data_IF_146982834266
#
_entry.id   IF_146982834266
#
_cell.length_a   1.000
_cell.length_b   1.000
_cell.length_c   1.000
_cell.angle_alpha   90.00
_cell.angle_beta   90.00
_cell.angle_gamma   90.00
#
_symmetry.space_group_name_H-M   'P 1'
#
loop_
_entity.id
_entity.type
_entity.pdbx_description
1 polymer ?
#
# COMPACT_ATOMS: atom_id res chain seq x y z
N UNK A 1 -29.32 54.55 -13.47
CA UNK A 1 -30.64 53.49 -14.05
C UNK A 1 -29.84 52.23 -13.64
N UNK A 2 -29.62 51.75 -12.24
CA UNK A 2 -29.46 50.52 -11.64
C UNK A 2 -28.14 49.47 -12.56
N UNK A 3 -27.19 49.13 -11.33
CA UNK A 3 -26.42 48.33 -11.69
C UNK A 3 -26.76 47.28 -10.79
N UNK A 4 -26.95 45.97 -10.40
CA UNK A 4 -27.35 45.27 -9.69
C UNK A 4 -26.44 44.79 -9.06
N UNK A 5 -26.06 44.45 -7.86
CA UNK A 5 -24.87 43.78 -6.59
C UNK A 5 -25.67 42.48 -6.60
N UNK A 6 -25.38 41.68 -6.82
CA UNK A 6 -25.28 40.01 -6.24
C UNK A 6 -24.55 40.46 -5.03
N UNK A 7 -24.89 40.27 -3.78
CA UNK A 7 -24.38 40.07 -2.15
C UNK A 7 -24.84 38.28 -2.20
N UNK A 8 -23.40 37.84 -1.71
CA UNK A 8 -23.62 36.48 -1.05
C UNK A 8 -23.41 36.56 0.56
N UNK A 9 -24.32 35.98 1.23
CA UNK A 9 -24.42 36.60 2.55
C UNK A 9 -24.29 34.83 2.71
N UNK A 10 -23.08 34.35 3.52
CA UNK A 10 -22.79 33.54 4.11
C UNK A 10 -23.12 33.45 5.58
N UNK A 11 -24.21 32.37 5.77
CA UNK A 11 -25.11 32.12 7.25
C UNK A 11 -24.35 30.91 7.98
N UNK A 12 -23.58 31.22 9.00
CA UNK A 12 -23.01 30.03 10.24
C UNK A 12 -24.34 29.37 10.39
N UNK A 13 -24.61 28.44 10.22
CA UNK A 13 -25.27 27.78 11.40
C UNK A 13 -24.61 26.68 12.30
N UNK A 14 -24.64 26.97 13.63
CA UNK A 14 -23.65 26.46 14.96
C UNK A 14 -24.60 25.61 14.90
N UNK A 15 -24.05 24.19 15.38
CA UNK A 15 -24.31 22.71 15.66
C UNK A 15 -25.33 22.71 16.82
N UNK A 16 -26.51 22.42 17.49
CA UNK A 16 -27.19 22.08 18.27
C UNK A 16 -27.51 20.51 18.59
N UNK A 17 -27.05 20.02 20.18
CA UNK A 17 -27.56 19.05 21.39
C UNK A 17 -27.61 17.46 20.60
N UNK A 18 -26.90 16.85 21.35
CA UNK A 18 -26.74 15.52 21.71
C UNK A 18 -28.10 15.13 21.97
N UNK A 19 -28.76 14.01 21.35
CA UNK A 19 -29.68 12.89 21.83
C UNK A 19 -29.42 11.36 22.03
N UNK A 20 -28.89 10.96 23.25
CA UNK A 20 -28.50 9.56 23.53
C UNK A 20 -29.49 8.85 22.95
N UNK A 21 -29.47 7.75 22.14
CA UNK A 21 -29.83 6.27 22.00
C UNK A 21 -30.00 5.26 22.28
N UNK A 22 -30.09 4.89 23.80
CA UNK A 22 -30.06 3.77 24.57
C UNK A 22 -31.14 2.60 23.75
N UNK A 23 -30.62 1.69 23.19
CA UNK A 23 -31.10 0.36 22.60
C UNK A 23 -30.65 -1.13 22.83
N UNK A 24 -31.34 -1.38 24.51
CA UNK A 24 -31.89 -2.13 24.21
C UNK A 24 -31.43 -3.81 23.85
N UNK A 25 -30.59 -4.89 24.65
CA UNK A 25 -30.47 -6.28 24.77
C UNK A 25 -31.82 -6.44 24.59
N UNK A 26 -31.60 -7.40 23.35
CA UNK A 26 -32.04 -8.60 23.37
C UNK A 26 -31.01 -10.46 23.11
N UNK A 27 -31.67 -10.96 23.69
CA UNK A 27 -31.84 -12.42 23.81
C UNK A 27 -31.31 -13.58 22.63
N UNK A 28 -29.38 -14.05 22.95
CA UNK A 28 -29.41 -15.14 22.00
C UNK A 28 -30.31 -15.88 22.48
N UNK A 29 -30.39 -17.12 21.11
CA UNK A 29 -30.44 -18.65 21.39
C UNK A 29 -29.39 -19.52 22.07
N UNK A 30 -29.29 -20.23 22.30
CA UNK A 30 -28.38 -21.67 22.39
C UNK A 30 -28.69 -22.22 21.43
N UNK A 31 -27.75 -23.16 20.83
CA UNK A 31 -28.03 -24.13 20.46
C UNK A 31 -27.06 -24.39 18.73
N UNK A 32 -25.94 -25.08 18.61
CA UNK A 32 -25.46 -25.98 17.43
C UNK A 32 -23.90 -26.22 17.78
N UNK A 33 -23.09 -26.63 18.53
CA UNK A 33 -22.06 -27.39 18.78
C UNK A 33 -22.23 -28.56 18.45
N UNK A 34 -20.92 -29.11 17.73
CA UNK A 34 -20.69 -30.00 17.30
C UNK A 34 -20.60 -30.15 15.65
N UNK A 35 -19.81 -30.15 15.07
CA UNK A 35 -18.61 -30.87 13.96
C UNK A 35 -17.92 -30.14 13.05
N UNK A 36 -16.62 -29.86 14.29
CA UNK A 36 -14.91 -29.68 12.89
C UNK A 36 -13.59 -30.10 14.21
N UNK A 37 -13.99 -31.88 14.16
CA UNK A 37 -12.59 -32.07 14.49
C UNK A 37 -12.07 -33.14 13.10
N UNK A 38 -11.30 -32.77 12.25
CA UNK A 38 -10.39 -33.20 11.51
C UNK A 38 -10.01 -32.17 10.58
N UNK A 39 -9.28 -31.62 10.35
CA UNK A 39 -7.89 -31.16 9.59
C UNK A 39 -6.99 -30.24 10.18
N UNK A 40 -6.31 -30.49 11.07
CA UNK A 40 -5.52 -29.96 11.86
C UNK A 40 -4.10 -30.22 12.30
N UNK A 41 -3.27 -30.72 11.18
CA UNK A 41 -1.97 -30.86 11.16
C UNK A 41 -1.28 -30.38 10.20
N UNK A 42 -0.30 -29.18 10.14
CA UNK A 42 0.86 -28.99 9.55
C UNK A 42 0.48 -27.40 9.81
N UNK A 43 1.17 -27.03 11.08
CA UNK A 43 1.60 -26.04 11.45
C UNK A 43 3.36 -26.12 11.18
N UNK A 44 3.88 -25.84 9.87
CA UNK A 44 5.49 -26.04 10.57
C UNK A 44 5.95 -24.65 10.26
N UNK A 45 6.23 -24.70 11.85
CA UNK A 45 6.99 -23.32 12.41
C UNK A 45 8.36 -23.14 11.79
N UNK A 46 8.65 -22.66 10.83
CA UNK A 46 10.23 -22.30 10.07
C UNK A 46 10.17 -20.60 10.28
N UNK A 47 9.91 -19.73 11.60
CA UNK A 47 10.35 -18.33 11.80
C UNK A 47 11.40 -18.45 11.76
N UNK A 48 12.90 -17.95 10.72
CA UNK A 48 14.16 -17.81 11.64
C UNK A 48 14.62 -17.10 12.92
N UNK A 49 15.24 -18.15 13.89
CA UNK A 49 15.41 -17.60 15.12
C UNK A 49 16.05 -16.09 14.84
N UNK A 50 15.51 -14.91 15.42
CA UNK A 50 16.21 -14.23 15.60
C UNK A 50 17.07 -13.84 16.90
N UNK A 51 18.35 -13.41 16.86
CA UNK A 51 18.94 -13.57 17.73
C UNK A 51 18.30 -12.76 19.07
N UNK A 52 18.89 -13.78 20.03
CA UNK A 52 17.99 -12.94 21.51
C UNK A 52 19.07 -11.90 21.62
N UNK A 53 17.93 -10.69 21.35
CA UNK A 53 18.47 -9.23 22.15
C UNK A 53 17.72 -9.19 23.39
N UNK A 54 18.66 -8.57 24.19
CA UNK A 54 18.17 -8.98 25.81
C UNK A 54 16.85 -8.10 26.05
N UNK A 55 15.67 -8.72 26.93
CA UNK A 55 14.73 -8.52 27.49
C UNK A 55 13.94 -7.07 28.10
N UNK A 56 15.26 -6.48 28.11
CA UNK A 56 14.94 -5.27 29.00
C UNK A 56 15.48 -4.13 27.94
N UNK A 57 15.80 -4.29 26.73
CA UNK A 57 15.79 -3.08 25.57
C UNK A 57 15.09 -3.06 25.27
N UNK A 58 13.57 -3.47 24.87
CA UNK A 58 12.58 -4.00 23.38
C UNK A 58 11.48 -3.10 23.82
N UNK A 59 11.35 -2.50 24.55
CA UNK A 59 10.60 -1.29 24.74
C UNK A 59 10.56 -0.52 23.86
N UNK A 60 10.57 -0.86 22.74
CA UNK A 60 10.17 -0.22 21.41
C UNK A 60 8.94 0.52 21.69
N UNK A 61 8.52 2.02 21.92
CA UNK A 61 7.04 2.37 21.70
C UNK A 61 6.60 2.07 20.22
N UNK A 62 5.36 1.62 20.88
CA UNK A 62 5.03 1.62 19.25
C UNK A 62 3.85 3.03 18.89
N UNK A 63 4.43 3.64 17.98
CA UNK A 63 3.96 4.72 17.44
C UNK A 63 2.61 5.17 17.38
N UNK A 64 2.00 6.04 18.70
CA UNK A 64 0.96 6.74 18.69
C UNK A 64 0.16 7.41 17.93
N UNK A 65 0.90 8.24 17.35
CA UNK A 65 0.64 9.76 15.85
C UNK A 65 1.72 9.20 14.93
N UNK A 66 0.64 9.46 13.67
CA UNK A 66 1.66 10.35 12.92
C UNK A 66 1.54 10.87 12.14
N UNK A 67 2.18 12.25 11.54
CA UNK A 67 2.25 13.35 11.47
C UNK A 67 2.60 12.91 9.89
N UNK A 68 1.89 12.79 8.55
CA UNK A 68 2.53 12.97 7.67
C UNK A 68 2.37 14.55 7.31
N UNK A 69 3.43 15.21 6.61
CA UNK A 69 4.17 16.35 6.47
C UNK A 69 4.50 16.29 4.90
N UNK A 70 4.98 17.71 3.99
CA UNK A 70 5.68 17.82 3.12
C UNK A 70 5.37 19.60 2.72
N UNK A 71 6.55 20.05 2.28
CA UNK A 71 7.21 21.28 1.99
C UNK A 71 7.14 21.62 0.88
N UNK A 72 6.40 23.42 0.63
CA UNK A 72 6.65 24.03 -0.96
C UNK A 72 7.52 24.48 -0.68
N UNK A 73 8.73 24.80 -1.73
CA UNK A 73 9.88 25.64 -1.28
C UNK A 73 10.26 26.77 -2.55
N UNK A 74 11.18 27.63 -2.07
CA UNK A 74 11.44 28.94 -3.29
C UNK A 74 12.23 28.05 -4.50
N UNK A 75 12.96 26.88 -4.86
CA UNK A 75 13.51 26.48 -5.69
C UNK A 75 13.80 24.41 -5.03
N UNK A 76 14.62 24.14 -5.93
CA UNK A 76 15.34 22.67 -5.77
C UNK A 76 16.51 23.01 -4.73
N UNK A 77 16.79 21.89 -4.45
CA UNK A 77 17.74 22.09 -3.65
C UNK A 77 19.24 21.88 -4.82
N UNK A 78 19.88 22.76 -5.22
CA UNK A 78 21.30 22.53 -6.37
C UNK A 78 21.87 21.03 -5.97
N UNK A 79 22.58 20.94 -6.86
CA UNK A 79 23.16 19.72 -7.09
C UNK A 79 22.37 18.16 -6.88
N UNK A 80 21.16 17.68 -6.33
CA UNK A 80 20.28 17.17 -6.61
C UNK A 80 20.11 16.37 -7.83
N UNK A 81 20.13 17.08 -8.90
CA UNK A 81 20.32 16.69 -10.12
C UNK A 81 21.34 15.92 -10.61
N UNK A 82 21.98 16.06 -9.86
CA UNK A 82 23.85 15.26 -10.22
C UNK A 82 23.78 14.16 -9.24
N UNK A 83 23.42 14.35 -8.04
CA UNK A 83 23.11 13.17 -6.75
C UNK A 83 21.88 12.65 -7.09
N UNK A 84 21.74 12.26 -8.23
CA UNK A 84 21.06 10.70 -8.42
C UNK A 84 22.54 9.77 -7.75
N UNK A 85 22.31 9.28 -6.63
CA UNK A 85 23.43 8.01 -6.52
C UNK A 85 23.41 7.30 -7.45
N UNK A 86 25.08 7.59 -7.37
CA UNK A 86 26.10 6.67 -8.68
C UNK A 86 25.83 5.29 -8.38
N UNK A 87 24.72 5.14 -6.72
CA UNK A 87 24.40 3.81 -6.55
C UNK A 87 22.71 3.78 -6.22
N UNK A 88 22.19 3.78 -6.94
CA UNK A 88 20.57 3.55 -6.62
C UNK A 88 20.31 3.12 -5.11
N UNK A 89 19.46 3.74 -4.02
CA UNK A 89 19.27 2.74 -2.89
C UNK A 89 19.12 1.25 -3.10
N UNK A 90 19.77 0.60 -2.62
CA UNK A 90 19.53 -0.73 -2.30
C UNK A 90 18.25 -1.26 -1.70
N UNK A 91 17.13 -1.71 -2.52
CA UNK A 91 16.09 -2.12 -1.82
C UNK A 91 15.96 -3.42 -0.65
N UNK A 92 15.76 -2.96 0.54
CA UNK A 92 15.55 -4.26 1.40
C UNK A 92 17.30 -4.20 2.57
N UNK A 93 18.25 -2.53 2.16
CA UNK A 93 19.46 -2.76 2.43
C UNK A 93 18.95 -2.57 4.30
N UNK A 94 19.62 -3.71 4.59
CA UNK A 94 19.71 -3.51 6.29
C UNK A 94 19.82 -3.14 7.41
N UNK A 95 21.47 -2.07 6.38
CA UNK A 95 22.20 -1.20 7.28
C UNK A 95 22.11 0.22 6.63
N UNK A 96 20.73 -0.03 5.73
CA UNK A 96 20.52 1.73 5.81
C UNK A 96 20.25 2.48 6.87
N UNK A 97 21.26 3.37 7.12
CA UNK A 97 21.06 4.54 8.18
C UNK A 97 20.50 5.48 7.64
N UNK A 98 19.60 5.93 7.76
CA UNK A 98 18.72 7.02 7.33
C UNK A 98 18.57 8.30 8.38
N UNK A 99 19.40 8.37 9.75
CA UNK A 99 19.66 9.26 10.69
C UNK A 99 21.06 9.62 10.32
N UNK A 100 22.37 8.60 10.00
CA UNK A 100 23.56 9.23 9.44
C UNK A 100 23.22 10.00 8.22
N UNK A 101 22.58 9.52 7.39
CA UNK A 101 22.48 9.66 5.89
C UNK A 101 22.14 11.30 5.96
N UNK A 102 20.55 11.73 6.97
CA UNK A 102 20.44 13.11 7.04
C UNK A 102 21.38 13.86 7.57
N UNK A 103 22.38 13.28 8.82
CA UNK A 103 23.53 14.23 9.32
C UNK A 103 24.62 14.37 8.63
N UNK A 104 25.26 13.11 7.72
CA UNK A 104 25.71 13.60 6.78
C UNK A 104 25.15 14.56 5.26
N UNK A 105 24.39 14.55 5.48
CA UNK A 105 23.87 15.69 4.28
C UNK A 105 23.47 16.85 4.55
N UNK A 106 23.42 16.88 5.85
CA UNK A 106 23.25 18.33 6.64
C UNK A 106 24.57 19.32 6.87
N UNK A 107 25.17 17.95 7.33
CA UNK A 107 26.63 18.75 7.44
C UNK A 107 27.59 19.24 6.22
N UNK A 108 27.29 18.57 5.11
CA UNK A 108 27.50 18.78 3.48
C UNK A 108 27.28 19.76 2.89
N UNK A 109 25.73 20.25 3.68
CA UNK A 109 24.72 21.41 2.82
C UNK A 109 25.09 22.24 3.26
N UNK A 110 25.41 23.96 3.12
CA UNK A 110 24.89 24.86 3.80
C UNK A 110 24.07 25.43 3.60
N UNK A 111 23.29 25.87 4.69
CA UNK A 111 22.00 26.06 5.10
C UNK A 111 21.61 27.56 4.39
N UNK A 112 22.52 28.01 3.90
CA UNK A 112 21.96 29.29 3.15
C UNK A 112 22.07 28.87 1.28
N UNK A 113 22.17 27.35 1.21
CA UNK A 113 22.30 26.92 -0.11
C UNK A 113 21.24 26.11 -0.69
N UNK A 114 20.05 26.26 0.35
CA UNK A 114 19.34 25.08 0.49
C UNK A 114 17.98 26.37 0.50
N UNK A 115 16.73 25.98 -0.28
CA UNK A 115 15.79 27.04 -0.78
C UNK A 115 14.98 27.08 0.78
N UNK A 116 13.92 27.86 0.78
CA UNK A 116 13.01 28.88 1.70
C UNK A 116 11.60 27.69 1.79
N UNK A 117 11.04 27.41 2.49
CA UNK A 117 9.79 27.06 2.94
C UNK A 117 8.78 27.95 2.23
N UNK A 118 7.78 27.80 1.41
CA UNK A 118 6.72 28.74 1.09
C UNK A 118 5.04 28.20 1.28
N UNK A 119 5.22 26.69 1.74
CA UNK A 119 4.18 26.41 2.22
C UNK A 119 4.55 25.03 3.09
N UNK A 120 4.14 25.19 4.36
CA UNK A 120 4.20 24.13 5.35
C UNK A 120 2.96 23.10 5.26
N UNK A 121 2.45 21.74 4.83
CA UNK A 121 1.83 20.83 5.47
C UNK A 121 1.95 19.67 6.74
N UNK A 122 1.29 19.75 7.51
CA UNK A 122 1.25 18.48 8.39
C UNK A 122 -0.29 17.97 8.59
N UNK A 123 -0.65 16.01 8.75
CA UNK A 123 -1.71 15.73 8.56
C UNK A 123 -1.70 15.09 9.61
N UNK A 124 -2.15 15.35 10.82
CA UNK A 124 -2.12 14.68 12.27
C UNK A 124 -2.97 13.67 12.22
N UNK A 125 -2.41 11.93 12.18
CA UNK A 125 -3.45 10.69 12.21
C UNK A 125 -2.77 9.85 13.62
N UNK A 126 -3.75 9.67 14.54
CA UNK A 126 -3.48 9.20 15.58
C UNK A 126 -3.19 7.59 15.31
N UNK A 127 -2.47 6.46 15.67
CA UNK A 127 -2.46 5.21 15.47
C UNK A 127 -3.94 4.32 15.05
N UNK A 128 -4.95 4.69 16.64
CA UNK A 128 -6.02 3.67 16.06
C UNK A 128 -7.24 4.67 15.27
N UNK A 129 -6.58 5.59 14.33
CA UNK A 129 -7.12 6.34 13.50
C UNK A 129 -7.12 5.41 12.19
N UNK A 130 -5.67 5.34 11.93
CA UNK A 130 -5.22 4.62 10.75
C UNK A 130 -5.26 3.32 10.79
N UNK A 131 -5.45 2.72 12.07
CA UNK A 131 -5.88 1.15 12.25
C UNK A 131 -7.09 1.05 11.90
N UNK A 132 -7.76 1.97 12.14
CA UNK A 132 -9.26 1.19 11.86
C UNK A 132 -9.75 1.61 9.82
N UNK A 133 -8.88 3.04 9.60
CA UNK A 133 -9.15 3.09 7.96
C UNK A 133 -8.44 1.79 7.25
N UNK A 134 -7.62 1.27 7.79
CA UNK A 134 -6.51 0.01 7.29
C UNK A 134 -7.63 -1.13 6.99
N UNK A 135 -8.67 -1.37 8.22
CA UNK A 135 -10.13 -1.97 8.09
C UNK A 135 -10.88 -1.95 7.04
N UNK A 136 -11.20 -0.45 7.37
CA UNK A 136 -12.55 -0.32 6.38
C UNK A 136 -11.82 -0.78 5.03
N UNK A 137 -10.84 -0.36 4.07
CA UNK A 137 -9.76 0.02 3.52
C UNK A 137 -9.87 -1.19 2.94
N UNK A 138 -9.69 -2.16 3.71
CA UNK A 138 -9.55 -3.58 3.01
C UNK A 138 -10.88 -3.98 2.77
N UNK A 139 -11.72 -3.78 3.61
CA UNK A 139 -13.31 -4.51 3.20
C UNK A 139 -13.70 -3.87 2.00
N UNK A 140 -13.59 -2.09 1.80
CA UNK A 140 -13.95 -2.00 0.59
C UNK A 140 -13.13 -2.05 -0.93
N UNK A 141 -11.85 -2.62 -1.02
CA UNK A 141 -11.23 -3.07 -1.75
C UNK A 141 -11.55 -4.44 -1.95
N UNK A 142 -11.88 -5.41 -0.58
CA UNK A 142 -12.31 -6.51 -1.12
C UNK A 142 -14.09 -6.86 -2.30
N UNK A 143 -14.72 -5.73 -1.75
CA UNK A 143 -15.82 -5.30 -2.40
C UNK A 143 -16.04 -4.96 -3.93
N UNK A 144 -14.36 -4.00 -4.04
CA UNK A 144 -14.50 -3.74 -5.32
C UNK A 144 -12.99 -3.24 -6.01
N UNK A 145 -12.00 -4.10 -6.27
CA UNK A 145 -10.82 -4.95 -6.44
C UNK A 145 -10.90 -3.51 -7.99
N UNK A 146 -11.48 -3.70 -8.47
CA UNK A 146 -10.50 -2.52 -9.93
C UNK A 146 -11.44 -0.74 -9.13
N UNK A 147 -11.77 -0.58 -8.41
CA UNK A 147 -12.50 0.84 -8.50
C UNK A 147 -11.61 1.40 -8.32
N UNK A 148 -11.55 2.91 -7.88
CA UNK A 148 -10.96 3.97 -7.45
C UNK A 148 -11.34 4.10 -5.97
N UNK A 149 -9.93 3.32 -5.17
CA UNK A 149 -10.01 3.21 -3.77
C UNK A 149 -8.99 4.68 -2.98
N UNK A 150 -9.63 5.48 -3.05
CA UNK A 150 -9.33 6.64 -1.79
C UNK A 150 -10.58 6.42 -0.71
N UNK A 151 -10.23 7.14 0.85
CA UNK A 151 -10.85 6.97 1.81
C UNK A 151 -10.60 8.85 2.22
N UNK A 152 -11.92 8.87 2.63
CA UNK A 152 -12.00 10.54 3.29
C UNK A 152 -11.55 10.00 4.65
N UNK A 153 -10.52 10.81 4.95
CA UNK A 153 -10.27 10.50 6.11
C UNK A 153 -9.79 11.94 7.45
N UNK A 154 -10.64 12.07 8.46
CA UNK A 154 -10.90 13.17 9.26
C UNK A 154 -9.73 13.21 10.38
N UNK A 155 -8.53 13.72 9.75
CA UNK A 155 -7.59 14.22 10.12
C UNK A 155 -7.23 15.39 10.93
N UNK A 156 -6.71 15.99 11.89
CA UNK A 156 -6.58 17.57 11.68
C UNK A 156 -5.18 17.58 11.05
N UNK A 157 -5.58 18.71 10.16
CA UNK A 157 -4.42 19.06 9.33
C UNK A 157 -3.93 20.65 9.79
N UNK A 158 -2.94 21.04 9.26
CA UNK A 158 -2.36 22.31 9.48
C UNK A 158 -1.28 22.66 8.60
N UNK A 159 -2.20 23.51 7.88
CA UNK A 159 -1.38 23.91 6.10
C UNK A 159 -0.98 25.34 6.98
N UNK A 160 0.27 25.99 6.40
CA UNK A 160 0.57 27.44 6.51
C UNK A 160 1.53 27.75 5.21
N UNK A 161 1.12 29.10 4.65
CA UNK A 161 1.97 29.74 3.70
C UNK A 161 2.90 30.40 4.36
N UNK A 162 4.04 30.52 4.34
CA UNK A 162 4.95 31.56 4.60
C UNK A 162 6.04 32.56 3.32
N UNK A 163 5.86 32.86 4.00
CA UNK A 163 6.72 34.07 3.42
C UNK A 163 8.30 34.73 3.60
N UNK A 164 9.07 34.01 2.63
CA UNK A 164 10.49 33.93 2.19
C UNK A 164 10.94 35.42 2.29
N UNK A 165 11.82 35.72 3.14
CA UNK A 165 13.07 36.79 3.37
C UNK A 165 13.69 37.44 2.42
N UNK A 166 12.85 37.44 1.10
CA UNK A 166 13.09 38.01 -0.19
C UNK A 166 13.59 39.68 -0.25
N UNK A 167 14.54 40.18 -0.93
CA UNK A 167 14.43 41.62 -1.70
C UNK A 167 13.64 41.58 -3.02
N UNK A 168 13.73 42.87 -3.44
CA UNK A 168 13.27 43.00 -4.67
C UNK A 168 13.72 42.27 -5.98
N UNK A 169 14.93 41.94 -5.81
CA UNK A 169 15.48 40.91 -6.97
C UNK A 169 15.72 39.73 -6.83
N UNK A 170 15.42 39.14 -5.34
CA UNK A 170 15.18 37.51 -5.47
C UNK A 170 13.66 37.29 -5.57
N UNK A 171 12.73 38.49 -5.53
CA UNK A 171 11.46 38.08 -5.90
C UNK A 171 11.12 37.83 -7.53
N UNK A 172 11.89 38.81 -7.51
CA UNK A 172 12.23 38.95 -9.73
C UNK A 172 12.41 37.48 -9.74
N UNK A 173 13.68 36.97 -8.98
CA UNK A 173 14.44 35.75 -9.97
C UNK A 173 13.54 34.58 -9.63
N UNK A 174 12.60 34.55 -8.24
CA UNK A 174 11.70 33.78 -8.18
C UNK A 174 10.62 33.51 -9.03
N UNK A 175 9.74 34.34 -8.90
CA UNK A 175 8.89 34.51 -10.17
C UNK A 175 9.50 33.81 -11.33
N UNK A 176 10.32 34.50 -12.23
CA UNK A 176 11.56 33.74 -13.18
C UNK A 176 11.58 32.05 -13.16
N UNK A 177 12.06 31.73 -12.50
CA UNK A 177 12.35 30.36 -11.72
C UNK A 177 10.69 29.59 -11.88
N UNK A 178 9.81 30.15 -11.02
CA UNK A 178 8.44 29.71 -10.91
C UNK A 178 7.90 29.18 -12.35
N UNK A 179 7.97 29.99 -13.13
CA UNK A 179 7.36 29.88 -14.53
C UNK A 179 8.10 28.69 -15.66
N UNK A 180 9.02 28.21 -15.01
CA UNK A 180 9.85 27.18 -15.74
C UNK A 180 10.24 25.51 -14.53
N UNK A 181 9.80 25.86 -12.83
CA UNK A 181 10.03 24.69 -12.09
C UNK A 181 8.47 24.44 -11.64
N UNK A 182 7.77 23.26 -12.17
CA UNK A 182 6.37 22.72 -12.14
C UNK A 182 6.26 22.58 -10.58
N UNK A 183 7.20 22.16 -10.13
CA UNK A 183 7.26 22.36 -8.48
C UNK A 183 6.85 23.37 -7.83
N UNK A 184 7.06 24.66 -8.36
CA UNK A 184 7.49 26.02 -7.59
C UNK A 184 5.53 26.43 -8.20
N UNK A 185 4.34 26.49 -7.08
CA UNK A 185 3.18 26.77 -7.72
C UNK A 185 2.65 28.16 -6.91
N UNK A 186 3.57 28.51 -6.10
CA UNK A 186 2.48 29.93 -5.04
C UNK A 186 3.29 31.03 -5.86
N UNK A 187 2.82 32.36 -6.42
CA UNK A 187 3.07 33.37 -6.82
C UNK A 187 3.74 34.30 -5.72
N UNK A 188 4.33 35.77 -5.77
CA UNK A 188 4.56 36.20 -5.08
C UNK A 188 3.68 36.86 -4.38
N UNK A 189 2.32 37.69 -4.99
CA UNK A 189 0.85 37.79 -4.65
C UNK A 189 0.78 36.58 -3.61
N UNK A 190 0.46 35.01 -3.56
CA UNK A 190 -0.03 34.67 -2.75
C UNK A 190 0.75 34.37 -1.72
N UNK A 191 2.36 35.23 -1.32
CA UNK A 191 2.91 35.00 -0.43
C UNK A 191 3.84 36.00 0.79
N UNK A 192 3.28 36.91 -0.26
CA UNK A 192 4.23 38.19 0.28
C UNK A 192 3.60 39.35 1.41
N UNK A 193 2.31 38.98 1.66
CA UNK A 193 1.22 39.21 3.10
C UNK A 193 1.31 37.99 4.02
N UNK A 194 2.04 36.95 3.58
CA UNK A 194 1.71 35.94 4.68
C UNK A 194 3.08 36.57 5.45
N UNK A 195 2.54 35.21 6.25
CA UNK A 195 3.90 35.62 8.01
C UNK A 195 5.09 34.84 7.73
N UNK A 196 5.98 35.44 8.54
CA UNK A 196 7.24 34.85 8.09
C UNK A 196 7.55 33.39 8.58
N UNK A 197 8.25 32.49 8.38
CA UNK A 197 8.56 31.55 8.70
C UNK A 197 8.74 31.08 10.57
N UNK A 198 9.20 31.81 11.26
CA UNK A 198 9.57 32.05 12.50
C UNK A 198 8.28 32.11 12.89
N UNK A 199 7.50 33.30 12.32
CA UNK A 199 6.02 33.27 13.32
C UNK A 199 5.18 32.31 12.79
N UNK A 200 5.25 31.73 11.76
CA UNK A 200 4.29 30.43 11.63
C UNK A 200 4.43 29.26 12.88
N UNK A 201 6.00 28.85 12.60
CA UNK A 201 6.65 27.56 13.55
C UNK A 201 6.07 27.42 14.54
N UNK A 202 5.37 28.44 15.48
CA UNK A 202 4.97 27.98 17.32
C UNK A 202 3.74 27.30 16.72
N UNK A 203 3.13 27.79 15.87
CA UNK A 203 1.85 26.94 15.48
C UNK A 203 1.78 25.41 15.13
N UNK A 204 3.11 25.02 14.18
CA UNK A 204 3.30 23.41 14.04
C UNK A 204 4.15 23.17 15.51
N UNK A 205 4.76 23.99 16.17
CA UNK A 205 5.04 23.25 17.33
C UNK A 205 4.25 22.98 18.25
N UNK A 206 3.19 23.35 18.15
CA UNK A 206 1.65 23.42 19.51
C UNK A 206 1.18 22.15 18.80
N UNK A 207 0.97 21.55 17.75
CA UNK A 207 0.38 20.37 17.05
C UNK A 207 1.43 19.12 17.47
N UNK A 208 2.87 19.51 17.66
CA UNK A 208 3.70 18.33 17.96
C UNK A 208 3.81 18.17 19.37
N UNK A 209 3.67 19.09 19.88
CA UNK A 209 3.58 19.12 21.41
C UNK A 209 2.78 18.28 21.91
N UNK A 210 1.47 18.72 21.36
CA UNK A 210 -0.09 18.01 21.79
C UNK A 210 -0.52 16.94 20.89
N UNK A 211 -0.07 16.13 20.27
CA UNK A 211 -0.07 14.89 19.72
C UNK A 211 0.54 13.82 20.61
N UNK A 212 -0.28 12.49 20.63
CA UNK A 212 0.44 11.55 21.09
C UNK A 212 1.40 10.97 21.37
N UNK A 213 2.43 10.74 22.19
CA UNK A 213 3.91 10.57 22.10
C UNK A 213 3.86 8.78 22.48
N UNK A 214 4.62 8.03 21.50
CA UNK A 214 5.60 8.71 20.55
C UNK A 214 5.04 9.26 19.37
N UNK A 215 5.30 10.04 18.49
CA UNK A 215 4.97 10.52 17.61
C UNK A 215 6.23 10.57 15.99
N UNK A 216 5.42 9.90 14.64
CA UNK A 216 6.58 9.59 13.66
C UNK A 216 5.99 10.65 12.99
N UNK A 217 6.78 11.98 12.02
CA UNK A 217 7.22 12.30 10.91
C UNK A 217 7.55 12.06 9.90
N UNK A 218 6.39 11.54 9.07
CA UNK A 218 6.47 10.60 7.49
C UNK A 218 6.63 12.24 6.26
N UNK A 219 7.11 11.97 6.06
CA UNK A 219 7.79 12.18 4.32
C UNK A 219 8.26 11.62 3.86
N UNK A 220 7.74 12.13 2.31
CA UNK A 220 8.69 11.27 1.36
C UNK A 220 9.77 11.69 0.41
N UNK A 221 10.74 10.60 0.57
CA UNK A 221 11.69 11.45 0.25
C UNK A 221 12.25 12.36 1.15
N UNK A 222 12.11 12.42 2.53
CA UNK A 222 12.52 13.70 2.99
C UNK A 222 13.71 13.77 3.59
N UNK A 223 14.25 12.51 3.39
CA UNK A 223 15.62 12.36 4.16
C UNK A 223 16.29 13.66 2.98
N UNK A 224 16.12 13.46 1.85
CA UNK A 224 17.09 14.23 0.79
C UNK A 224 16.12 15.73 0.68
N UNK A 225 15.03 15.74 1.15
CA UNK A 225 14.32 16.86 0.65
C UNK A 225 13.62 17.61 2.35
N UNK A 226 12.93 17.24 2.62
CA UNK A 226 11.63 17.95 3.64
C UNK A 226 12.81 18.00 4.93
N UNK A 227 13.15 17.26 5.37
CA UNK A 227 14.26 17.00 6.62
C UNK A 227 15.13 18.28 6.70
N UNK A 228 15.73 18.07 5.50
CA UNK A 228 17.06 19.51 5.54
C UNK A 228 16.73 20.31 5.29
N UNK A 229 15.58 20.74 4.51
CA UNK A 229 14.80 22.23 4.52
C UNK A 229 14.40 22.63 6.17
N UNK A 230 13.96 21.72 6.99
CA UNK A 230 13.34 21.90 8.18
C UNK A 230 14.55 22.55 9.16
N UNK A 231 15.43 21.68 8.94
CA UNK A 231 16.92 22.11 9.68
C UNK A 231 17.36 23.29 9.38
N UNK A 232 17.49 23.66 7.62
CA UNK A 232 18.08 25.22 7.24
C UNK A 232 16.88 26.16 7.94
N UNK A 233 15.44 26.17 8.10
CA UNK A 233 14.73 27.16 8.73
C UNK A 233 14.95 26.83 9.92
N UNK A 234 14.83 26.27 10.61
CA UNK A 234 14.93 26.03 12.40
C UNK A 234 16.36 26.84 12.44
N UNK A 235 17.39 26.43 11.89
CA UNK A 235 19.04 27.60 11.53
C UNK A 235 18.77 28.88 11.61
N UNK A 236 18.05 28.89 10.26
CA UNK A 236 18.16 30.77 9.84
C UNK A 236 17.59 31.40 10.67
N UNK A 237 16.44 30.71 11.24
CA UNK A 237 15.58 31.50 12.57
C UNK A 237 15.84 31.74 13.72
N UNK A 238 17.68 30.93 14.09
CA UNK A 238 18.03 30.60 15.27
C UNK A 238 16.73 29.83 16.26
N UNK A 239 16.07 29.06 16.22
CA UNK A 239 15.14 28.56 16.46
C UNK A 239 15.45 27.29 17.37
N UNK A 240 16.52 26.63 17.01
CA UNK A 240 17.07 25.65 18.01
C UNK A 240 17.99 25.99 19.37
N UNK A 241 18.09 27.66 19.29
CA UNK A 241 18.86 28.45 20.29
C UNK A 241 17.37 29.14 21.54
N UNK A 242 16.34 29.45 21.12
CA UNK A 242 15.31 29.41 21.29
C UNK A 242 14.93 28.79 22.15
N UNK A 243 15.14 27.01 21.81
CA UNK A 243 14.40 25.88 22.48
C UNK A 243 13.10 26.04 21.85
N UNK A 244 13.15 26.40 20.41
CA UNK A 244 11.85 25.66 19.85
C UNK A 244 12.13 24.72 18.88
N UNK A 245 13.33 23.47 18.82
CA UNK A 245 13.30 22.78 18.10
C UNK A 245 11.94 21.77 18.25
N UNK A 246 12.34 20.28 17.94
CA UNK A 246 11.35 19.62 17.93
C UNK A 246 11.17 18.59 19.18
N UNK A 247 9.88 18.19 19.50
CA UNK A 247 9.79 17.59 20.80
C UNK A 247 10.46 15.99 21.07
N UNK A 248 10.69 15.86 21.59
CA UNK A 248 11.25 14.84 22.36
C UNK A 248 10.10 13.26 22.22
N UNK A 249 10.84 12.22 21.63
CA UNK A 249 9.78 11.57 21.29
C UNK A 249 8.80 11.69 20.02
N UNK A 250 9.35 12.48 19.33
CA UNK A 250 9.10 12.87 17.91
C UNK A 250 10.13 12.09 17.07
N UNK A 251 9.33 11.11 16.57
CA UNK A 251 10.72 10.66 15.36
C UNK A 251 10.73 10.79 14.08
N UNK A 252 11.57 10.30 12.81
CA UNK A 252 11.13 10.39 11.85
C UNK A 252 11.28 9.39 11.24
N UNK A 253 10.74 9.31 9.67
CA UNK A 253 10.34 8.65 8.81
C UNK A 253 10.20 8.69 7.08
N UNK A 254 11.20 8.49 6.89
CA UNK A 254 11.43 8.07 5.40
C UNK A 254 10.24 7.52 4.57
N UNK A 255 9.38 7.21 3.88
CA UNK A 255 7.99 6.73 3.04
C UNK A 255 8.60 6.48 1.71
N UNK A 256 9.79 6.96 1.00
CA UNK A 256 10.29 6.22 -0.10
C UNK A 256 11.30 5.10 0.37
N UNK A 257 11.40 5.23 1.05
CA UNK A 257 12.67 4.19 1.90
C UNK A 257 11.62 2.84 2.40
N UNK A 258 10.63 3.21 2.42
CA UNK A 258 9.62 2.39 3.52
C UNK A 258 9.46 1.70 2.35
N UNK A 259 7.95 2.49 1.42
CA UNK A 259 7.59 1.88 0.48
C UNK A 259 8.49 0.67 -0.04
N UNK A 260 9.73 1.23 -0.58
CA UNK A 260 10.89 0.10 -1.49
C UNK A 260 10.99 -1.40 -0.79
N UNK A 261 11.65 -0.97 0.76
CA UNK A 261 11.57 -2.17 1.47
C UNK A 261 10.45 -2.82 1.58
N UNK A 262 9.34 -2.67 1.99
CA UNK A 262 8.22 -3.35 1.84
C UNK A 262 7.45 -3.84 1.00
N UNK A 263 7.92 -3.35 -0.70
CA UNK A 263 7.95 -4.21 -1.32
C UNK A 263 8.91 -5.08 -1.75
N UNK A 264 9.81 -4.80 -1.24
CA UNK A 264 11.19 -5.42 -1.69
C UNK A 264 11.01 -6.91 -0.89
N UNK A 265 10.30 -6.86 0.54
CA UNK A 265 9.44 -8.27 1.18
C UNK A 265 8.31 -8.67 0.29
N UNK A 266 7.76 -8.05 -0.42
CA UNK A 266 6.63 -8.75 -1.05
C UNK A 266 6.99 -9.69 -2.38
N UNK A 267 8.66 -9.43 -3.04
CA UNK A 267 9.19 -9.80 -4.22
C UNK A 267 9.80 -11.08 -3.14
N UNK A 268 10.28 -10.81 -1.84
CA UNK A 268 11.33 -11.80 -1.42
C UNK A 268 10.02 -13.14 -0.85
N UNK A 269 8.71 -12.43 -0.39
CA UNK A 269 7.77 -13.82 -0.11
C UNK A 269 7.18 -14.47 -1.32
N UNK A 270 6.97 -13.86 -3.02
CA UNK A 270 6.92 -14.58 -4.42
C UNK A 270 7.70 -15.34 -4.10
N UNK A 271 9.17 -15.02 -4.51
CA UNK A 271 10.37 -16.02 -5.04
C UNK A 271 10.19 -17.05 -3.57
N UNK A 272 10.32 -16.95 -2.68
CA UNK A 272 10.24 -17.85 -1.22
C UNK A 272 8.74 -18.86 -1.69
N UNK A 273 7.78 -17.71 -2.07
CA UNK A 273 6.43 -19.29 -2.41
C UNK A 273 6.86 -20.10 -3.73
N UNK A 274 7.61 -19.46 -4.89
CA UNK A 274 7.52 -20.20 -6.10
C UNK A 274 8.90 -21.80 -5.91
N UNK A 275 9.96 -21.32 -4.58
CA UNK A 275 10.82 -22.27 -4.67
C UNK A 275 10.13 -23.29 -3.72
N UNK A 276 8.83 -22.83 -2.68
CA UNK A 276 8.20 -23.99 -1.81
C UNK A 276 7.32 -25.07 -2.67
N UNK A 277 6.41 -24.51 -3.94
CA UNK A 277 5.30 -25.29 -4.87
C UNK A 277 6.26 -26.24 -5.81
N UNK A 278 5.69 -27.35 -5.50
CA UNK A 278 5.72 -28.55 -6.52
C UNK A 278 4.83 -28.61 -7.47
N UNK A 279 5.54 -27.37 -8.47
CA UNK A 279 4.06 -27.36 -9.88
C UNK A 279 3.74 -28.36 -10.31
N UNK A 280 5.18 -29.44 -10.26
CA UNK A 280 4.53 -30.60 -11.37
C UNK A 280 3.09 -31.93 -10.92
N UNK A 281 3.13 -31.38 -9.45
CA UNK A 281 1.84 -31.99 -8.87
C UNK A 281 0.60 -30.65 -9.09
N UNK A 282 0.85 -29.97 -9.35
CA UNK A 282 -0.19 -28.68 -9.65
C UNK A 282 -0.83 -29.33 -10.78
N UNK A 283 0.09 -29.31 -12.18
CA UNK A 283 -0.30 -29.28 -13.53
C UNK A 283 -0.85 -30.65 -13.72
N UNK A 284 -0.98 -31.95 -12.86
CA UNK A 284 -1.49 -33.31 -13.01
C UNK A 284 -2.72 -32.86 -13.35
N UNK A 285 -3.58 -32.55 -12.37
CA UNK A 285 -4.94 -32.32 -11.85
C UNK A 285 -5.78 -31.87 -12.79
N UNK A 286 -5.55 -31.05 -13.86
CA UNK A 286 -6.23 -29.92 -14.58
C UNK A 286 -6.43 -30.68 -15.71
N UNK A 287 -5.81 -31.95 -16.32
CA UNK A 287 -6.74 -32.30 -17.91
C UNK A 287 -6.96 -33.85 -17.69
N UNK A 288 -8.17 -34.27 -18.00
CA UNK A 288 -8.77 -35.65 -18.22
C UNK A 288 -8.27 -35.78 -18.94
N UNK A 289 -7.72 -36.89 -19.92
CA UNK A 289 -6.90 -37.56 -20.65
C UNK A 289 -8.08 -37.79 -21.67
N UNK A 290 -8.28 -37.78 -22.52
CA UNK A 290 -9.53 -38.09 -23.98
C UNK A 290 -8.80 -39.00 -23.97
N UNK A 291 -9.17 -40.36 -23.23
CA UNK A 291 -8.99 -41.55 -24.28
C UNK A 291 -9.04 -41.94 -25.73
N UNK A 292 -8.03 -41.34 -26.97
CA UNK A 292 -8.78 -41.99 -28.16
C UNK A 292 -8.71 -43.15 -28.09
N UNK A 293 -10.59 -43.49 -28.70
CA UNK A 293 -10.89 -44.82 -29.16
C UNK A 293 -10.32 -44.72 -30.54
N UNK A 294 -9.26 -45.77 -30.63
CA UNK A 294 -8.50 -46.50 -31.67
C UNK A 294 -9.64 -46.88 -32.55
N UNK A 295 -9.92 -46.75 -33.61
CA UNK A 295 -10.57 -47.13 -34.91
C UNK A 295 -9.19 -48.06 -35.70
N UNK A 296 -9.67 -49.68 -35.51
CA UNK A 296 -8.61 -50.55 -36.71
C UNK A 296 -9.88 -50.94 -37.34
N UNK A 297 -9.29 -50.81 -38.61
CA UNK A 297 -10.07 -51.19 -39.21
C UNK A 297 -9.88 -52.73 -39.99
N UNK A 298 -11.30 -53.27 -40.21
CA UNK A 298 -11.61 -54.65 -41.45
C UNK A 298 -12.47 -54.69 -41.75
N UNK A 299 -13.52 -54.69 -42.72
CA UNK A 299 -12.56 -55.27 -44.50
C UNK A 299 -13.56 -56.55 -44.47
N UNK A 300 -14.53 -55.75 -45.58
CA UNK A 300 -15.05 -56.87 -46.77
C UNK A 300 -16.77 -57.26 -46.82
N UNK A 301 -16.94 -57.96 -47.55
CA UNK A 301 -17.77 -58.55 -48.43
C UNK A 301 -19.45 -58.43 -48.04
N UNK A 302 -19.90 -57.79 -49.05
CA UNK A 302 -21.10 -58.58 -49.98
C UNK A 302 -22.23 -59.10 -49.21
N UNK A 303 -23.06 -57.54 -49.43
CA UNK A 303 -25.07 -58.47 -49.36
C UNK A 303 -25.93 -59.38 -50.12
N UNK A 304 -26.17 -59.98 -49.99
CA UNK A 304 -27.58 -61.43 -49.87
C UNK A 304 -28.34 -61.40 -50.07
N UNK A 305 -29.42 -60.95 -50.38
CA UNK A 305 -30.89 -61.53 -50.86
C UNK A 305 -31.86 -61.92 -49.91
N UNK A 306 -33.10 -61.19 -49.54
CA UNK A 306 -34.20 -61.76 -48.63
C UNK A 306 -34.60 -63.00 -48.77
N UNK A 307 -35.64 -63.59 -48.44
CA UNK A 307 -36.53 -63.30 -46.69
C UNK A 307 -37.50 -64.42 -46.18
N UNK A 308 -38.07 -64.51 -45.27
CA UNK A 308 -39.14 -65.22 -44.79
C UNK A 308 -38.95 -66.61 -44.04
N UNK A 309 -39.34 -65.86 -42.53
CA UNK A 309 -40.66 -66.72 -42.00
C UNK A 309 -40.43 -66.77 -39.98
N UNK A 310 -41.68 -66.29 -39.89
CA UNK A 310 -42.85 -66.32 -38.75
C UNK A 310 -42.82 -67.65 -38.33
N UNK A 311 -43.55 -67.54 -37.15
CA UNK A 311 -43.41 -67.76 -35.59
C UNK A 311 -43.68 -68.71 -34.66
N UNK A 312 -44.51 -68.70 -33.52
CA UNK A 312 -43.67 -68.96 -32.58
C UNK A 312 -45.42 -70.77 -31.53
N UNK A 313 -44.66 -71.16 -30.54
CA UNK A 313 -45.11 -70.62 -28.98
C UNK A 313 -44.96 -70.79 -27.88
N UNK A 314 -45.12 -69.90 -27.41
CA UNK A 314 -45.29 -69.76 -25.44
C UNK A 314 -44.91 -70.86 -24.34
N UNK A 315 -45.12 -70.04 -23.12
CA UNK A 315 -45.09 -70.62 -21.60
C UNK A 315 -44.29 -71.18 -21.02
N UNK A 316 -43.76 -70.91 -20.36
CA UNK A 316 -43.20 -71.35 -18.66
C UNK A 316 -43.02 -70.42 -17.95
N UNK A 317 -43.90 -69.63 -16.75
CA UNK A 317 -43.23 -68.76 -15.47
C UNK A 317 -43.97 -69.37 -14.34
N UNK A 318 -43.10 -69.62 -13.35
CA UNK A 318 -41.64 -68.42 -12.63
C UNK A 318 -41.08 -69.55 -11.76
N UNK A 319 -40.40 -68.71 -11.05
CA UNK A 319 -40.30 -68.09 -9.77
C UNK A 319 -39.29 -66.79 -9.11
N UNK A 320 -39.80 -66.04 -8.32
CA UNK A 320 -39.09 -64.62 -7.89
C UNK A 320 -37.57 -64.30 -7.31
N UNK A 321 -37.10 -63.65 -8.44
CA UNK A 321 -35.11 -63.17 -7.87
C UNK A 321 -35.65 -61.78 -7.47
N UNK A 322 -35.50 -62.36 -5.93
CA UNK A 322 -34.90 -60.84 -5.13
C UNK A 322 -34.45 -59.23 -5.79
N UNK A 323 -35.24 -58.62 -5.59
CA UNK A 323 -35.05 -57.21 -5.65
C UNK A 323 -33.49 -56.44 -5.26
N UNK A 324 -32.30 -56.50 -5.87
CA UNK A 324 -30.85 -55.82 -5.21
C UNK A 324 -31.22 -54.60 -5.67
N UNK A 325 -31.87 -53.65 -4.60
CA UNK A 325 -31.87 -52.56 -4.58
C UNK A 325 -30.26 -52.00 -4.85
N UNK A 326 -29.60 -51.18 -6.11
CA UNK A 326 -28.82 -50.80 -6.48
C UNK A 326 -29.42 -49.06 -6.19
N UNK A 327 -28.91 -48.66 -5.01
CA UNK A 327 -29.08 -47.94 -4.73
C UNK A 327 -27.54 -47.13 -5.21
N UNK A 328 -28.22 -46.05 -6.22
CA UNK A 328 -26.99 -45.10 -6.88
C UNK A 328 -27.18 -44.19 -5.58
N UNK A 329 -25.81 -44.43 -5.53
CA UNK A 329 -25.13 -42.90 -4.67
C UNK A 329 -25.44 -41.53 -4.97
N UNK A 330 -25.77 -40.79 -4.77
CA UNK A 330 -25.54 -39.36 -5.35
C UNK A 330 -24.30 -39.18 -5.71
N UNK A 331 -23.63 -38.82 -6.97
CA UNK A 331 -22.53 -38.00 -7.15
C UNK A 331 -22.75 -37.01 -6.24
N UNK A 332 -21.48 -37.35 -5.34
CA UNK A 332 -21.06 -36.17 -4.63
C UNK A 332 -21.04 -35.07 -4.91
N UNK A 333 -21.14 -34.07 -4.83
CA UNK A 333 -20.67 -32.92 -5.34
C UNK A 333 -19.06 -32.13 -4.74
N UNK A 334 -18.49 -32.94 -5.77
CA UNK A 334 -17.14 -32.59 -5.74
C UNK A 334 -17.08 -30.64 -5.79
N UNK A 335 -16.75 -30.14 -4.67
CA UNK A 335 -16.67 -28.58 -4.54
C UNK A 335 -15.71 -28.52 -6.02
N UNK A 336 -16.29 -27.87 -7.01
CA UNK A 336 -15.04 -26.91 -7.91
C UNK A 336 -14.27 -26.19 -7.02
N UNK A 337 -13.23 -26.09 -6.72
CA UNK A 337 -12.68 -25.24 -6.03
C UNK A 337 -11.94 -24.14 -6.56
N UNK A 338 -12.57 -23.69 -7.98
CA UNK A 338 -11.63 -23.02 -9.32
C UNK A 338 -12.49 -22.80 -10.17
N UNK A 339 -13.08 -21.27 -10.13
CA UNK A 339 -13.35 -20.85 -10.74
C UNK A 339 -13.12 -20.47 -12.23
N UNK A 340 -13.93 -20.99 -13.49
CA UNK A 340 -13.26 -21.05 -14.96
C UNK A 340 -12.64 -19.70 -15.44
N UNK A 341 -12.27 -18.72 -14.41
CA UNK A 341 -11.92 -17.37 -15.49
C UNK A 341 -10.81 -16.75 -14.40
N UNK A 342 -9.86 -17.84 -13.98
CA UNK A 342 -8.29 -17.75 -13.79
C UNK A 342 -7.86 -18.55 -14.57
N UNK A 343 -6.44 -17.77 -15.42
CA UNK A 343 -5.30 -18.51 -15.98
C UNK A 343 -5.01 -19.60 -14.64
N UNK A 344 -5.59 -20.71 -15.06
CA UNK A 344 -4.78 -21.39 -14.22
C UNK A 344 -3.33 -21.84 -13.65
N UNK A 345 -2.32 -20.94 -14.03
CA UNK A 345 -1.24 -20.93 -14.06
C UNK A 345 -0.47 -19.86 -13.73
N UNK A 346 -1.17 -18.93 -12.73
CA UNK A 346 -0.10 -18.17 -12.46
C UNK A 346 -0.09 -18.06 -10.63
N UNK A 347 1.57 -18.83 -10.31
CA UNK A 347 1.71 -19.07 -9.03
C UNK A 347 1.33 -17.91 -7.88
N UNK A 348 0.90 -16.50 -8.02
CA UNK A 348 0.25 -15.70 -7.89
C UNK A 348 -1.33 -16.54 -6.87
N UNK A 349 -1.72 -17.30 -8.00
CA UNK A 349 -3.36 -18.23 -7.44
C UNK A 349 -3.17 -19.31 -5.72
N UNK A 350 -2.39 -19.39 -5.80
CA UNK A 350 -1.50 -20.07 -5.03
C UNK A 350 -1.32 -19.71 -3.83
N UNK A 351 -0.81 -18.33 -3.34
CA UNK A 351 -0.44 -17.72 -2.38
C UNK A 351 -1.67 -17.30 -1.58
N UNK A 352 -1.52 -17.15 -0.73
CA UNK A 352 -2.55 -16.64 0.34
C UNK A 352 -2.56 -15.25 0.29
N UNK A 353 -3.89 -14.75 -0.57
CA UNK A 353 -3.59 -13.20 -0.67
C UNK A 353 -4.91 -12.37 0.16
N UNK A 354 -5.33 -13.43 0.89
CA UNK A 354 -6.57 -12.69 1.87
C UNK A 354 -6.18 -12.13 3.32
N UNK A 355 -5.02 -12.42 3.02
CA UNK A 355 -3.54 -11.68 4.30
C UNK A 355 -3.56 -10.53 3.70
N UNK A 356 -3.20 -10.44 2.44
CA UNK A 356 -1.95 -9.38 1.86
C UNK A 356 -3.15 -8.06 2.00
N UNK A 357 -1.97 -6.70 2.19
CA UNK A 357 -2.37 -5.46 2.33
C UNK A 357 -3.24 -4.97 0.69
N UNK A 358 -3.91 -3.83 0.59
CA UNK A 358 -4.74 -3.74 -0.82
C UNK A 358 -3.30 -3.23 -1.80
N UNK A 359 -2.27 -2.62 -1.41
CA UNK A 359 -1.34 -2.13 -1.85
C UNK A 359 -0.22 -3.50 -2.48
N UNK A 360 0.04 -4.95 -1.48
CA UNK A 360 0.69 -5.52 -1.84
C UNK A 360 -0.07 -6.60 -2.71
N UNK A 361 -1.44 -6.45 -2.77
CA UNK A 361 -2.05 -7.27 -3.99
C UNK A 361 -2.14 -6.48 -5.31
N UNK A 362 -2.35 -5.37 -5.17
CA UNK A 362 -2.20 -4.22 -6.57
C UNK A 362 -1.02 -4.50 -6.80
N UNK A 363 0.31 -4.24 -6.40
CA UNK A 363 1.66 -3.63 -6.89
C UNK A 363 2.28 -5.55 -7.71
N UNK A 364 1.32 -6.62 -7.09
CA UNK A 364 1.92 -7.49 -7.03
C UNK A 364 1.18 -8.46 -8.42
N UNK A 365 0.13 -7.87 -8.43
CA UNK A 365 -1.34 -8.22 -9.24
C UNK A 365 -0.59 -7.66 -11.15
N UNK A 366 0.22 -6.41 -11.30
CA UNK A 366 0.48 -6.48 -12.46
C UNK A 366 1.91 -6.97 -12.44
N UNK A 367 2.23 -7.45 -11.47
CA UNK A 367 3.71 -8.10 -11.75
C UNK A 367 3.71 -9.50 -12.06
N UNK A 368 3.27 -9.62 -13.17
CA UNK A 368 2.71 -11.19 -14.28
C UNK A 368 4.48 -11.38 -14.67
N UNK A 369 5.56 -10.25 -14.60
CA UNK A 369 6.67 -10.56 -15.13
C UNK A 369 7.33 -11.00 -13.90
N UNK A 370 7.37 -10.88 -13.02
CA UNK A 370 8.36 -11.32 -11.84
C UNK A 370 7.99 -13.35 -11.31
N UNK A 371 7.33 -13.94 -12.80
CA UNK A 371 7.23 -15.16 -13.05
C UNK A 371 7.47 -15.51 -14.16
N UNK A 372 8.43 -16.78 -14.29
CA UNK A 372 8.80 -17.32 -15.84
C UNK A 372 8.53 -18.92 -15.82
N UNK A 373 7.75 -19.19 -16.82
CA UNK A 373 7.59 -20.65 -16.40
C UNK A 373 8.65 -21.28 -17.60
N UNK A 374 9.09 -22.44 -17.04
CA UNK A 374 10.23 -23.05 -17.32
C UNK A 374 9.89 -24.28 -18.69
N UNK A 375 10.77 -24.62 -19.40
CA UNK A 375 10.32 -25.82 -20.20
C UNK A 375 9.22 -26.58 -19.83
N UNK A 376 10.11 -27.31 -18.10
CA UNK A 376 9.69 -28.50 -17.64
C UNK A 376 7.84 -27.98 -17.21
N UNK A 377 7.75 -26.60 -17.71
CA UNK A 377 5.78 -26.28 -16.86
C UNK A 377 6.19 -25.36 -15.37
N UNK A 378 7.20 -25.74 -15.01
CA UNK A 378 7.72 -25.02 -13.75
C UNK A 378 6.99 -23.39 -13.58
N UNK A 379 6.99 -23.18 -12.85
CA UNK A 379 7.57 -21.69 -12.28
C UNK A 379 8.92 -21.15 -11.85
N UNK A 380 9.42 -20.26 -12.03
CA UNK A 380 10.30 -19.57 -10.89
C UNK A 380 10.23 -18.16 -11.24
N UNK A 381 10.72 -17.53 -10.10
CA UNK A 381 10.71 -15.90 -9.60
C UNK A 381 11.80 -15.60 -10.16
N UNK A 382 11.62 -14.43 -10.82
CA UNK A 382 12.37 -14.01 -11.89
C UNK A 382 13.29 -12.66 -11.05
N UNK A 383 14.51 -12.92 -10.57
CA UNK A 383 15.58 -12.04 -10.00
C UNK A 383 15.76 -10.86 -10.72
N UNK A 384 16.01 -11.28 -12.14
CA UNK A 384 16.61 -10.40 -13.20
C UNK A 384 15.05 -9.21 -13.36
N UNK A 385 13.84 -9.77 -13.45
CA UNK A 385 12.59 -8.89 -13.44
C UNK A 385 12.48 -7.61 -12.49
N UNK A 386 12.63 -8.75 -11.04
CA UNK A 386 12.49 -8.09 -10.11
C UNK A 386 13.74 -6.74 -9.81
N UNK A 387 14.59 -6.69 -10.16
CA UNK A 387 15.81 -5.76 -10.18
C UNK A 387 15.35 -5.06 -10.79
N UNK A 388 15.09 -4.73 -12.38
CA UNK A 388 15.03 -4.01 -13.52
C UNK A 388 13.10 -3.02 -12.58
N UNK A 389 12.58 -3.64 -12.12
CA UNK A 389 11.20 -3.47 -11.46
C UNK A 389 11.90 -1.95 -10.05
N UNK A 390 13.03 -2.49 -9.40
CA UNK A 390 13.20 -1.40 -8.59
C UNK A 390 14.38 -0.50 -9.13
N UNK A 391 14.97 -0.72 -10.27
CA UNK A 391 15.50 0.20 -10.88
C UNK A 391 14.56 1.06 -12.16
N UNK A 392 13.44 1.00 -11.82
CA UNK A 392 12.26 1.69 -12.80
C UNK A 392 12.36 3.17 -12.67
N UNK A 393 12.51 4.29 -13.15
CA UNK A 393 12.51 5.94 -12.80
C UNK A 393 11.30 5.91 -12.59
N UNK A 394 10.92 6.62 -11.37
CA UNK A 394 9.35 7.43 -11.16
C UNK A 394 8.90 5.76 -10.76
N UNK A 395 9.08 4.76 -10.12
CA UNK A 395 8.49 3.71 -10.08
C UNK A 395 8.13 3.85 -7.96
N UNK A 396 8.70 4.80 -7.46
CA UNK A 396 8.18 5.00 -6.34
C UNK A 396 7.91 6.56 -6.04
N UNK A 397 7.74 7.06 -6.96
CA UNK A 397 7.47 8.99 -6.51
C UNK A 397 5.87 8.79 -6.43
N UNK A 398 5.68 9.90 -5.03
CA UNK A 398 4.35 10.11 -4.60
C UNK A 398 3.13 9.83 -5.72
N UNK A 399 2.90 10.35 -6.72
CA UNK A 399 2.36 10.93 -7.86
C UNK A 399 1.84 9.29 -8.32
N UNK A 400 2.92 8.75 -8.43
CA UNK A 400 2.54 7.50 -9.48
C UNK A 400 2.62 6.44 -8.58
N UNK A 401 3.04 6.18 -7.16
CA UNK A 401 2.76 5.57 -6.46
C UNK A 401 1.29 5.83 -6.33
N UNK A 402 0.44 6.69 -5.92
CA UNK A 402 -0.79 7.02 -5.73
C UNK A 402 -1.43 6.76 -6.61
N UNK A 403 -1.43 6.87 -8.05
CA UNK A 403 -2.06 6.49 -9.15
C UNK A 403 -2.04 4.68 -9.16
N UNK A 404 -1.24 4.76 -9.24
CA UNK A 404 -1.04 3.00 -9.46
C UNK A 404 -1.63 2.15 -7.90
N UNK A 405 -1.47 2.59 -6.93
CA UNK A 405 -2.78 1.92 -5.62
C UNK A 405 -4.07 2.66 -5.56
N UNK A 406 -4.31 3.93 -5.98
CA UNK A 406 -5.70 4.52 -5.91
C UNK A 406 -6.71 4.49 -6.87
N UNK A 407 -5.74 4.20 -8.46
CA UNK A 407 -6.65 4.35 -9.78
C UNK A 407 -7.40 6.18 -9.92
N UNK A 408 -6.45 6.94 -9.17
CA UNK A 408 -6.64 8.28 -9.55
C UNK A 408 -5.81 9.23 -9.38
N UNK A 409 -5.73 10.47 -9.79
CA UNK A 409 -4.80 11.17 -9.67
C UNK A 409 -5.11 12.55 -8.27
N UNK A 410 -4.18 13.01 -7.98
CA UNK A 410 -4.14 14.31 -7.18
C UNK A 410 -3.69 15.54 -7.80
N UNK A 411 -3.75 17.07 -7.01
CA UNK A 411 -3.14 17.84 -7.65
C UNK A 411 -1.21 17.87 -6.79
N UNK A 412 -0.77 17.38 -7.56
CA UNK A 412 1.11 17.38 -7.05
C UNK A 412 1.48 18.99 -6.80
N UNK A 413 2.24 18.72 -5.64
CA UNK A 413 3.28 20.05 -5.70
C UNK A 413 2.44 21.03 -5.08
N UNK A 414 1.58 20.48 -3.99
CA UNK A 414 0.39 21.32 -2.86
C UNK A 414 1.18 20.14 -1.55
N UNK A 415 1.57 21.21 -0.60
CA UNK A 415 2.55 20.29 0.60
C UNK A 415 0.50 19.74 0.95
N UNK A 416 -0.50 19.79 1.11
CA UNK A 416 -1.48 19.33 2.02
C UNK A 416 -1.94 18.07 1.10
N UNK A 417 -2.35 18.44 -0.37
CA UNK A 417 -2.29 17.40 -1.35
C UNK A 417 -1.26 16.30 -0.96
N UNK A 418 -0.32 16.38 -1.13
CA UNK A 418 0.94 15.44 -0.96
C UNK A 418 0.84 15.09 0.20
N UNK A 419 0.73 15.30 1.19
CA UNK A 419 0.33 14.88 2.87
C UNK A 419 -1.02 13.79 2.33
N UNK A 420 -2.11 14.36 2.21
CA UNK A 420 -3.17 13.38 2.20
C UNK A 420 -3.18 12.00 1.07
N UNK A 421 -2.09 12.54 -0.20
CA UNK A 421 -2.04 11.16 -0.57
C UNK A 421 -1.07 10.21 0.07
N UNK A 422 -0.29 10.57 0.43
CA UNK A 422 1.03 9.88 1.22
C UNK A 422 0.33 9.04 2.16
N UNK A 423 -0.64 9.53 3.52
CA UNK A 423 -1.81 9.40 3.99
C UNK A 423 -2.48 8.01 3.75
N UNK A 424 -2.88 8.11 2.09
CA UNK A 424 -3.54 7.67 1.11
C UNK A 424 -2.79 5.89 1.46
N UNK A 425 -1.55 6.40 0.51
CA UNK A 425 -0.95 5.05 0.22
C UNK A 425 -0.51 4.25 1.20
N UNK A 426 0.05 5.14 2.92
CA UNK A 426 0.43 4.24 4.09
C UNK A 426 -0.88 3.45 4.15
N UNK A 427 -2.27 3.59 4.15
CA UNK A 427 -3.06 3.18 4.77
C UNK A 427 -3.15 1.57 3.74
N UNK A 428 -2.81 1.73 2.17
CA UNK A 428 -2.96 0.95 1.36
C UNK A 428 -1.85 -0.09 1.74
N UNK A 429 -0.66 0.26 2.12
CA UNK A 429 0.62 -0.46 2.47
C UNK A 429 -0.22 -1.14 3.87
N UNK A 430 -0.90 -0.26 4.74
CA UNK A 430 -1.75 -1.64 5.72
C UNK A 430 -1.07 -1.66 6.52
N UNK A 431 -1.07 -2.23 7.29
CA UNK A 431 -0.83 -2.95 9.22
C UNK A 431 1.03 -2.82 8.86
N UNK A 432 1.71 -3.33 7.37
CA UNK A 432 3.11 -4.15 7.33
C UNK A 432 3.61 -2.04 7.32
N UNK A 433 3.38 -1.23 7.09
CA UNK A 433 3.70 0.18 6.97
C UNK A 433 3.85 0.62 8.30
N UNK A 434 2.60 0.36 9.60
CA UNK A 434 2.72 0.65 11.23
C UNK A 434 3.71 -0.12 11.29
N UNK A 435 3.50 -1.18 11.49
CA UNK A 435 4.71 -2.35 11.73
C UNK A 435 6.43 -1.71 11.42
N UNK A 436 6.84 -1.00 10.13
CA UNK A 436 7.83 -0.85 9.60
C UNK A 436 7.91 0.32 10.32
N UNK A 437 7.01 1.53 10.60
CA UNK A 437 7.48 2.71 11.22
C UNK A 437 7.74 2.52 12.88
N UNK A 438 6.64 1.76 13.45
CA UNK A 438 7.32 1.18 14.67
C UNK A 438 8.80 0.47 15.21
N UNK A 439 9.19 0.18 13.89
CA UNK A 439 10.55 -0.31 14.13
C UNK A 439 11.97 0.19 13.38
N UNK A 440 11.26 1.21 12.07
CA UNK A 440 12.61 1.81 12.06
C UNK A 440 12.95 3.51 11.39
N UNK A 441 11.86 4.06 12.43
CA UNK A 441 11.51 5.33 12.94
C UNK A 441 12.67 5.84 13.97
N UNK A 442 13.66 7.09 13.21
CA UNK A 442 14.76 7.37 13.80
C UNK A 442 14.34 8.78 14.45
N UNK A 443 15.36 9.04 15.96
CA UNK A 443 15.19 10.47 16.18
C UNK A 443 15.82 11.32 15.03
N UNK A 444 15.20 12.90 14.69
CA UNK A 444 16.19 13.93 14.08
C UNK A 444 17.23 13.79 14.82
N UNK A 445 18.73 14.14 14.36
CA UNK A 445 19.50 13.88 14.30
C UNK A 445 20.15 15.77 13.92
N UNK A 446 19.10 15.94 15.10
CA UNK A 446 19.17 17.55 15.57
C UNK A 446 18.32 18.35 16.79
#
# INVERSE_FOLDING_TARGET
MSTGSMGWTLVYRTPTTYKTYLHRRSKAPRGLETLHRHCGMLKTHLKPKRPAVSADDDLFHQMETFVFMDFETTGLIENDESDQPKNHPMPGDKHRDTERALRELIATTPTKDLPYITEMSFVTAPRSLILNEIDKMKERHEADSSGSVAVRIACNVHTRQVRPPFSELQWREYEKKRTTVEAMKLSRSDLEDKSTFAEEWPGVLHVLQTCKKPACLVAHNGVRFDFRVLYAELDRNNLFREGQQIPDQVYFLDSYFTFMDLEKEYHGDCRNAANLMDFSRISRNSFPVKEELGTTEQGALTTSVDPEKTPPPEDMAPPPTVERLTRSAPQGAKRRLFEEHLTPDNPLNFMRSDQWSPAKKRRLADAKELFVRKQNGDWRFDDGASCQYFRKRGMFKLDCLFKQLTNNNYDAHFAQDDCVALLQISILYGRDFVNYADNFSKELPY
#
